data_IF_760484320336
#
_entry.id   IF_760484320336
#
_cell.length_a   1.000
_cell.length_b   1.000
_cell.length_c   1.000
_cell.angle_alpha   90.00
_cell.angle_beta   90.00
_cell.angle_gamma   90.00
#
_symmetry.space_group_name_H-M   'P 1'
#
loop_
_entity.id
_entity.type
_entity.pdbx_description
1 polymer ?
#
# COMPACT_ATOMS: atom_id res chain seq x y z
N UNK A 1 -5.72 23.14 -9.24
CA UNK A 1 -4.37 22.70 -8.86
C UNK A 1 -4.51 23.00 -7.25
N UNK A 2 -5.40 23.88 -6.69
CA UNK A 2 -5.28 23.91 -5.14
C UNK A 2 -6.58 23.30 -4.50
N UNK A 3 -7.41 22.21 -5.35
CA UNK A 3 -8.35 21.38 -4.91
C UNK A 3 -7.85 19.66 -4.95
N UNK A 4 -7.12 19.79 -5.97
CA UNK A 4 -6.20 18.03 -6.23
C UNK A 4 -5.08 18.44 -4.68
N UNK A 5 -4.47 19.62 -4.46
CA UNK A 5 -3.48 19.49 -3.16
C UNK A 5 -4.42 19.61 -1.57
N UNK A 6 -6.02 19.88 -1.73
CA UNK A 6 -7.01 19.49 -0.92
C UNK A 6 -6.94 18.12 -0.49
N UNK A 7 -7.61 17.98 -1.63
CA UNK A 7 -7.61 16.26 -1.24
C UNK A 7 -6.26 14.94 -1.29
N UNK A 8 -5.58 15.61 -1.69
CA UNK A 8 -4.37 14.80 -1.58
C UNK A 8 -4.29 14.87 0.35
N UNK A 9 -4.28 16.29 0.59
CA UNK A 9 -3.96 16.47 2.19
C UNK A 9 -4.63 15.87 3.39
N UNK A 10 -6.23 15.94 3.12
CA UNK A 10 -7.18 15.06 3.40
C UNK A 10 -6.94 14.18 3.41
N UNK A 11 -6.52 13.12 2.56
CA UNK A 11 -6.12 11.59 2.37
C UNK A 11 -4.54 11.27 2.76
N UNK A 12 -4.17 11.93 3.06
CA UNK A 12 -2.63 11.73 3.48
C UNK A 12 -2.94 12.22 5.01
N UNK A 13 -3.91 13.01 5.40
CA UNK A 13 -4.48 13.33 6.77
C UNK A 13 -5.72 12.12 7.43
N UNK A 14 -6.31 11.46 6.31
CA UNK A 14 -6.79 10.53 6.94
C UNK A 14 -6.03 8.86 7.29
N UNK A 15 -5.10 8.72 6.31
CA UNK A 15 -4.01 7.52 6.68
C UNK A 15 -2.93 7.87 7.74
N UNK A 16 -2.50 9.24 8.48
CA UNK A 16 -1.74 9.58 9.50
C UNK A 16 -2.79 9.21 11.25
N UNK A 17 -4.01 9.69 10.57
CA UNK A 17 -4.96 9.12 12.07
C UNK A 17 -5.52 7.75 11.70
N UNK A 18 -5.21 7.12 11.04
CA UNK A 18 -5.45 5.47 10.58
C UNK A 18 -5.06 4.79 12.18
N UNK A 19 -5.80 4.39 12.98
CA UNK A 19 -4.75 4.10 14.34
C UNK A 19 -4.25 2.46 14.07
N UNK A 20 -2.77 2.40 13.41
CA UNK A 20 -2.58 1.38 12.82
C UNK A 20 -1.89 0.88 14.07
N UNK A 21 -1.62 1.44 14.88
CA UNK A 21 -1.07 0.71 16.17
C UNK A 21 -2.21 0.23 17.20
N UNK A 22 -2.64 -0.89 17.46
CA UNK A 22 -3.39 -1.03 18.14
C UNK A 22 -3.02 -2.20 19.06
N UNK A 23 -3.23 -1.94 20.47
CA UNK A 23 -2.84 -3.18 21.52
C UNK A 23 -3.36 -4.77 21.07
N UNK A 24 -4.54 -4.47 20.27
CA UNK A 24 -4.93 -5.78 19.93
C UNK A 24 -4.14 -6.60 18.33
N UNK A 25 -3.48 -7.73 18.51
CA UNK A 25 -2.33 -8.19 17.80
C UNK A 25 -3.07 -8.46 16.16
N UNK A 26 -2.40 -8.61 14.86
CA UNK A 26 -3.03 -8.26 13.80
C UNK A 26 -3.57 -9.65 13.56
N UNK A 27 -5.06 -9.70 12.90
CA UNK A 27 -5.94 -10.87 12.78
C UNK A 27 -5.02 -11.92 12.12
N UNK A 28 -4.78 -13.36 12.48
CA UNK A 28 -4.30 -14.29 11.33
C UNK A 28 -5.76 -15.45 11.33
N UNK A 29 -4.98 -16.17 10.33
CA UNK A 29 -6.02 -16.63 9.45
C UNK A 29 -5.01 -17.84 9.14
N UNK A 30 -5.86 -19.28 9.09
CA UNK A 30 -5.20 -20.86 9.84
C UNK A 30 -5.51 -20.85 7.99
N UNK A 31 -4.43 -21.53 7.38
CA UNK A 31 -3.88 -21.75 5.81
C UNK A 31 -3.06 -23.05 5.89
N UNK A 32 -3.57 -24.07 5.21
CA UNK A 32 -3.32 -25.53 5.37
C UNK A 32 -2.08 -25.56 6.78
N UNK A 33 -2.60 -25.46 7.68
CA UNK A 33 -2.33 -25.60 9.29
C UNK A 33 -0.99 -24.76 9.93
N UNK A 34 -0.73 -23.47 9.10
CA UNK A 34 -0.40 -22.59 9.65
C UNK A 34 -1.00 -21.53 10.04
N UNK A 35 -0.66 -20.34 10.58
CA UNK A 35 -1.55 -19.25 10.75
C UNK A 35 -0.56 -18.38 9.95
N UNK A 36 -1.24 -17.65 9.33
CA UNK A 36 -1.07 -16.18 8.32
C UNK A 36 -1.79 -14.84 8.76
N UNK A 37 -0.93 -13.77 9.24
CA UNK A 37 -1.15 -12.49 9.61
C UNK A 37 -2.17 -11.95 8.43
N UNK A 38 -2.81 -11.20 8.74
CA UNK A 38 -3.72 -10.67 7.52
C UNK A 38 -2.73 -9.41 6.69
N UNK A 39 -1.71 -9.06 7.27
CA UNK A 39 -0.38 -7.89 6.82
C UNK A 39 0.04 -8.65 5.53
N UNK A 40 0.90 -9.89 5.91
CA UNK A 40 1.22 -10.57 4.73
C UNK A 40 -0.01 -10.52 3.43
N UNK A 41 -0.96 -11.00 3.07
CA UNK A 41 -1.73 -11.02 2.38
C UNK A 41 -1.95 -9.45 1.61
N UNK A 42 -2.11 -8.55 2.49
CA UNK A 42 -1.93 -7.26 1.94
C UNK A 42 -0.80 -6.82 1.39
N UNK A 43 0.33 -7.44 2.17
CA UNK A 43 1.75 -7.04 1.45
C UNK A 43 2.17 -7.69 0.03
N UNK A 44 0.92 -9.04 -0.26
CA UNK A 44 1.20 -9.70 -1.84
C UNK A 44 0.35 -8.90 -2.60
N UNK A 45 -0.52 -8.58 -2.39
CA UNK A 45 -1.26 -7.36 -3.39
C UNK A 45 -0.63 -6.17 -3.26
N UNK A 46 0.37 -5.53 -2.07
CA UNK A 46 1.21 -4.29 -2.27
C UNK A 46 2.01 -4.95 -3.38
N UNK A 47 2.91 -5.84 -3.43
CA UNK A 47 3.76 -6.51 -4.43
C UNK A 47 3.57 -6.81 -5.77
N UNK A 48 2.07 -7.02 -6.30
CA UNK A 48 1.32 -7.48 -7.50
C UNK A 48 0.79 -5.74 -8.08
N UNK A 49 1.07 -4.72 -6.97
CA UNK A 49 0.62 -3.78 -7.91
C UNK A 49 1.54 -2.99 -8.11
N UNK A 50 3.14 -3.58 -6.62
CA UNK A 50 4.20 -2.60 -7.55
C UNK A 50 4.61 -3.21 -8.56
N UNK A 51 4.36 -4.37 -9.16
CA UNK A 51 4.92 -5.05 -10.21
C UNK A 51 4.29 -4.70 -11.73
N UNK A 52 2.66 -4.70 -11.63
CA UNK A 52 2.06 -3.72 -12.19
C UNK A 52 1.79 -2.14 -12.97
N UNK A 53 2.25 -1.58 -11.62
CA UNK A 53 2.94 0.07 -11.75
C UNK A 53 4.13 -0.14 -12.80
N UNK A 54 5.09 -0.99 -12.03
CA UNK A 54 6.23 -1.42 -13.44
C UNK A 54 5.69 -1.19 -14.87
N UNK A 55 5.04 -2.26 -15.00
CA UNK A 55 4.71 -2.65 -16.07
C UNK A 55 4.38 -1.52 -17.22
N UNK A 56 3.13 -0.79 -16.58
CA UNK A 56 2.43 0.54 -17.08
C UNK A 56 3.65 1.61 -17.10
N UNK A 57 4.78 1.73 -16.24
CA UNK A 57 5.71 2.89 -16.74
C UNK A 57 6.91 2.55 -17.13
N UNK A 58 7.02 1.44 -17.61
CA UNK A 58 7.79 1.05 -18.78
C UNK A 58 7.21 0.65 -20.08
N UNK A 59 5.79 0.49 -20.25
CA UNK A 59 4.91 0.66 -21.27
C UNK A 59 4.92 2.18 -22.05
N UNK A 60 4.52 2.94 -20.85
CA UNK A 60 4.14 4.71 -20.95
C UNK A 60 5.63 5.33 -21.23
N UNK A 61 6.67 4.75 -20.72
CA UNK A 61 8.26 5.42 -20.39
C UNK A 61 8.43 6.27 -20.10
N UNK A 62 7.60 6.36 -18.54
CA UNK A 62 7.76 7.60 -17.09
C UNK A 62 8.66 6.83 -16.62
N UNK A 63 9.19 4.93 -16.81
CA UNK A 63 10.15 4.79 -16.20
C UNK A 63 11.65 5.39 -16.30
N UNK A 64 12.01 5.66 -17.42
CA UNK A 64 13.46 6.18 -17.66
C UNK A 64 13.19 7.77 -17.32
N UNK A 65 11.98 8.80 -16.40
CA UNK A 65 12.60 9.59 -15.77
C UNK A 65 12.56 9.74 -14.42
N UNK A 66 12.12 8.47 -13.80
CA UNK A 66 12.66 8.14 -12.21
C UNK A 66 13.92 8.21 -11.71
N UNK A 67 14.45 8.63 -10.62
CA UNK A 67 15.76 8.30 -10.30
C UNK A 67 16.12 7.56 -9.66
N UNK A 68 15.09 7.21 -8.52
CA UNK A 68 14.69 6.17 -7.32
C UNK A 68 13.92 5.11 -7.41
N UNK A 69 13.61 4.96 -9.23
CA UNK A 69 12.83 3.44 -9.43
C UNK A 69 12.56 2.43 -8.38
N UNK A 70 13.18 1.81 -7.54
CA UNK A 70 13.35 0.88 -6.80
C UNK A 70 12.47 1.66 -5.19
N UNK A 71 12.52 2.34 -4.64
CA UNK A 71 12.06 3.35 -3.94
C UNK A 71 10.35 3.29 -4.17
N UNK A 72 10.57 4.50 -5.37
CA UNK A 72 9.35 4.57 -5.70
C UNK A 72 8.64 3.66 -5.76
N UNK A 73 8.75 2.84 -6.68
CA UNK A 73 7.73 1.22 -6.65
C UNK A 73 7.47 0.60 -5.23
N UNK A 74 8.54 0.58 -4.97
CA UNK A 74 8.40 0.17 -3.40
C UNK A 74 7.26 0.74 -2.49
N UNK A 75 7.69 2.01 -2.67
CA UNK A 75 6.63 2.87 -1.54
C UNK A 75 5.18 3.04 -1.97
N UNK A 76 4.95 2.91 -3.07
CA UNK A 76 3.43 2.90 -4.08
C UNK A 76 3.26 1.55 -3.74
N UNK A 77 3.90 -0.12 -3.68
CA UNK A 77 3.49 -0.94 -3.47
C UNK A 77 2.95 -0.75 -1.48
N UNK A 78 3.51 -0.11 -1.05
CA UNK A 78 3.47 -0.09 0.90
C UNK A 78 2.18 0.57 0.82
N UNK A 79 2.13 1.45 -0.09
CA UNK A 79 0.74 2.34 0.34
C UNK A 79 -0.61 1.75 0.23
N UNK A 80 -0.21 0.77 -1.50
CA UNK A 80 -1.41 0.26 -1.68
C UNK A 80 -1.80 -0.94 -0.55
N UNK A 81 -0.43 -2.06 0.18
CA UNK A 81 -0.71 -2.72 0.62
C UNK A 81 -1.59 -2.08 2.23
N UNK A 82 -0.56 -0.74 2.77
CA UNK A 82 -1.72 -0.56 4.06
C UNK A 82 -2.77 0.41 3.60
N UNK A 83 -3.01 1.01 2.21
CA UNK A 83 -4.64 1.08 1.98
C UNK A 83 -5.42 0.00 2.14
N UNK A 84 -4.82 -1.07 1.75
CA UNK A 84 -6.01 -2.21 1.73
C UNK A 84 -6.08 -2.83 3.09
N UNK A 85 -5.00 -2.74 3.66
CA UNK A 85 -5.19 -3.52 5.46
C UNK A 85 -6.11 -1.76 6.19
N UNK A 86 -5.92 -1.35 6.18
CA UNK A 86 -7.08 -0.21 6.33
C UNK A 86 -8.09 -0.28 6.24
N UNK A 87 -9.10 -0.23 4.91
CA UNK A 87 -10.20 -0.57 4.50
C UNK A 87 -10.69 -1.89 4.48
N UNK A 88 -9.65 -2.62 4.99
CA UNK A 88 -10.59 -4.50 5.12
C UNK A 88 -10.68 -5.04 6.48
N UNK A 89 -9.24 -4.23 7.03
CA UNK A 89 -8.69 -4.69 8.57
C UNK A 89 -8.80 -3.84 9.55
N UNK A 90 -8.88 -2.50 9.39
CA UNK A 90 -8.63 -1.46 10.08
C UNK A 90 -9.58 -1.26 11.17
N UNK A 91 -8.88 -0.21 12.09
CA UNK A 91 -10.07 -0.63 13.49
C UNK A 91 -11.31 0.51 13.19
#
# INVERSE_FOLDING_TARGET
>A
MRFTRLRFLILASGLLAGGGCTPQGAPSFPVVGAYFPDWMICGLIGVAVAVGLRVIFLLTGLDAILSFRLFTYVAMGVIAALTVWTLVFGP
#
